data_IF_008430077168
#
_entry.id   IF_008430077168
#
_cell.length_a   1.000
_cell.length_b   1.000
_cell.length_c   1.000
_cell.angle_alpha   90.00
_cell.angle_beta   90.00
_cell.angle_gamma   90.00
#
_symmetry.space_group_name_H-M   'P 1'
#
loop_
_entity.id
_entity.type
_entity.pdbx_description
1 polymer ?
#
# COMPACT_ATOMS: atom_id res chain seq x y z
N UNK A 1 16.18 7.28 -11.23
CA UNK A 1 14.87 6.47 -11.08
C UNK A 1 14.68 6.14 -9.92
N UNK A 2 15.32 6.97 -8.83
CA UNK A 2 15.13 6.84 -7.24
C UNK A 2 13.99 7.75 -6.81
N UNK A 3 12.92 8.11 -7.02
CA UNK A 3 12.65 9.59 -6.57
C UNK A 3 11.21 8.95 -4.51
N UNK A 4 11.33 7.41 -5.05
CA UNK A 4 10.11 6.97 -4.02
C UNK A 4 10.79 6.50 -3.20
N UNK A 5 11.93 5.74 -2.89
CA UNK A 5 12.99 4.77 -2.34
C UNK A 5 12.95 5.65 -0.70
N UNK A 6 12.77 6.85 -0.50
CA UNK A 6 12.95 7.33 1.28
C UNK A 6 11.54 6.94 1.39
N UNK A 7 10.46 7.05 0.67
CA UNK A 7 9.10 7.24 0.91
C UNK A 7 8.64 5.98 2.30
N UNK A 8 7.79 6.30 2.81
CA UNK A 8 7.43 5.15 3.75
C UNK A 8 5.74 5.34 3.75
N UNK A 9 4.82 4.71 4.42
CA UNK A 9 3.08 4.17 3.98
C UNK A 9 2.66 3.87 4.94
N UNK A 10 1.27 3.95 5.43
CA UNK A 10 1.02 3.38 6.72
C UNK A 10 -0.48 2.46 6.22
N UNK A 11 -0.58 1.39 6.41
CA UNK A 11 -1.31 0.13 6.30
C UNK A 11 -2.27 0.06 7.55
N UNK A 12 -3.54 -0.32 7.76
CA UNK A 12 -4.57 0.33 8.12
C UNK A 12 -5.44 -1.05 8.04
N UNK A 13 -5.67 -1.65 9.03
CA UNK A 13 -6.74 -2.87 9.22
C UNK A 13 -7.61 -2.34 9.37
N UNK A 14 -7.70 -1.42 10.39
CA UNK A 14 -9.13 -0.75 10.78
C UNK A 14 -9.89 0.15 9.64
N UNK A 15 -8.68 0.99 8.68
CA UNK A 15 -9.49 1.20 7.41
C UNK A 15 -10.01 0.60 6.44
N UNK A 16 -9.56 -0.71 6.18
CA UNK A 16 -10.11 -1.31 5.26
C UNK A 16 -10.88 -2.67 5.70
N UNK A 17 -10.89 -2.95 6.63
CA UNK A 17 -12.00 -4.12 7.39
C UNK A 17 -13.04 -3.34 8.54
N UNK A 18 -12.61 -2.04 8.96
CA UNK A 18 -13.64 -1.62 9.98
C UNK A 18 -14.79 -1.42 9.89
N UNK A 19 -15.33 -1.06 8.48
CA UNK A 19 -15.88 -0.08 7.64
C UNK A 19 -17.59 -0.50 8.56
N UNK A 20 -17.72 -1.66 8.29
CA UNK A 20 -19.23 -2.51 9.34
C UNK A 20 -19.18 -2.31 9.93
N UNK A 21 -18.57 -2.73 11.26
CA UNK A 21 -18.51 -2.65 12.28
C UNK A 21 -18.69 -1.74 13.12
N UNK A 22 -19.27 -2.22 14.60
CA UNK A 22 -19.67 -1.21 15.70
C UNK A 22 -18.74 -0.42 16.03
N UNK A 23 -18.70 0.60 16.38
CA UNK A 23 -17.45 2.11 16.49
C UNK A 23 -16.27 0.93 18.04
N UNK A 24 -16.91 0.88 18.83
CA UNK A 24 -16.49 0.25 20.00
C UNK A 24 -15.51 -1.18 19.47
N UNK A 25 -16.39 -2.09 18.45
CA UNK A 25 -15.37 -3.09 17.94
C UNK A 25 -14.13 -2.65 17.15
N UNK A 26 -14.37 -1.59 16.38
CA UNK A 26 -13.45 -0.69 15.45
C UNK A 26 -12.42 0.18 16.01
N UNK A 27 -12.68 0.25 17.32
CA UNK A 27 -11.68 0.99 17.68
C UNK A 27 -10.92 0.03 18.73
N UNK A 28 -11.69 -0.84 19.48
CA UNK A 28 -10.45 -2.28 19.83
C UNK A 28 -10.03 -2.59 18.36
N UNK A 29 -9.97 -3.11 17.58
CA UNK A 29 -9.21 -3.58 16.38
C UNK A 29 -8.28 -2.27 15.93
N UNK A 30 -8.44 -1.19 15.76
CA UNK A 30 -7.10 -0.31 15.83
C UNK A 30 -6.04 -0.78 17.05
N UNK A 31 -6.76 -0.58 18.15
CA UNK A 31 -5.80 -0.25 19.39
C UNK A 31 -4.82 -1.80 19.43
N UNK A 32 -5.69 -3.52 18.87
CA UNK A 32 -5.01 -4.39 18.77
C UNK A 32 -3.97 -4.49 17.70
N UNK A 33 -4.26 -3.10 16.76
CA UNK A 33 -3.54 -3.37 15.29
C UNK A 33 -3.17 -2.20 14.71
N UNK A 34 -2.32 -1.12 15.70
CA UNK A 34 -1.85 -0.29 14.86
C UNK A 34 -1.68 0.07 13.73
N UNK A 35 -1.62 1.19 12.79
CA UNK A 35 -1.14 1.48 11.87
C UNK A 35 -0.06 1.19 11.03
N UNK A 36 0.60 -0.35 10.69
CA UNK A 36 2.03 -0.34 10.10
C UNK A 36 2.68 0.11 9.05
N UNK A 37 3.42 0.69 9.89
CA UNK A 37 4.15 1.63 8.56
C UNK A 37 5.40 0.97 7.53
N UNK A 38 5.19 0.66 6.44
CA UNK A 38 6.37 0.39 5.58
C UNK A 38 6.71 1.05 4.51
N UNK A 39 7.96 0.75 4.18
CA UNK A 39 8.55 1.61 2.55
C UNK A 39 7.54 1.56 1.55
N UNK A 40 7.37 2.43 1.04
CA UNK A 40 6.83 2.50 -0.41
C UNK A 40 7.33 1.65 -1.48
N UNK A 41 8.77 1.67 -1.37
CA UNK A 41 9.77 0.62 -2.15
C UNK A 41 10.33 -0.65 -1.41
N UNK A 42 10.05 -1.87 -1.35
CA UNK A 42 10.74 -2.78 -0.60
C UNK A 42 11.55 -3.37 -1.29
N UNK A 43 13.05 -3.64 -0.91
CA UNK A 43 13.60 -4.35 -1.38
C UNK A 43 13.61 -5.83 -0.87
N UNK A 44 13.36 -7.11 -2.09
CA UNK A 44 12.51 -8.13 -1.41
C UNK A 44 14.28 -9.18 -1.04
N UNK A 45 14.23 -9.34 -0.10
CA UNK A 45 15.22 -9.96 0.98
C UNK A 45 15.68 -10.91 0.14
N UNK A 46 15.20 -11.98 -0.71
CA UNK A 46 16.31 -13.45 -1.21
C UNK A 46 16.57 -12.83 -2.75
N UNK A 47 15.73 -12.07 -3.60
CA UNK A 47 16.13 -11.85 -4.88
C UNK A 47 17.09 -10.53 -5.20
N UNK A 48 16.76 -9.58 -4.42
CA UNK A 48 17.54 -8.04 -4.13
C UNK A 48 16.54 -7.21 -5.32
N UNK A 49 15.24 -7.51 -5.91
CA UNK A 49 14.40 -6.59 -6.41
C UNK A 49 13.53 -5.34 -5.43
N UNK A 50 13.28 -4.68 -6.57
CA UNK A 50 12.55 -3.64 -5.66
C UNK A 50 11.16 -3.77 -5.89
N UNK A 51 9.86 -3.53 -5.40
CA UNK A 51 8.95 -4.12 -5.45
C UNK A 51 8.28 -2.66 -4.82
N UNK A 52 6.96 -2.24 -5.43
CA UNK A 52 6.04 -1.26 -5.11
C UNK A 52 5.15 -2.14 -3.81
N UNK A 53 5.38 -1.33 -2.92
CA UNK A 53 4.82 -2.07 -1.66
C UNK A 53 3.32 -1.09 -1.16
N UNK A 54 2.55 -0.32 -2.14
CA UNK A 54 1.53 -0.29 -1.69
C UNK A 54 0.06 -1.02 -2.46
N UNK A 55 -0.83 -0.89 -1.61
CA UNK A 55 -1.56 -1.38 -2.40
C UNK A 55 -3.66 -0.81 -1.38
N UNK A 56 -4.04 -2.22 -1.84
CA UNK A 56 -5.67 -1.15 -1.16
C UNK A 56 -5.62 -1.60 0.45
N UNK A 57 -4.80 -1.93 1.11
CA UNK A 57 -4.61 -1.18 2.56
C UNK A 57 -3.56 -0.19 3.16
N UNK A 58 -3.02 0.00 2.25
CA UNK A 58 -2.48 1.59 2.14
C UNK A 58 -3.25 2.86 2.31
N UNK A 59 -2.86 3.58 3.36
CA UNK A 59 -3.68 4.56 3.62
C UNK A 59 -3.34 6.05 3.40
N UNK A 60 -2.04 6.18 3.69
CA UNK A 60 -0.95 7.77 3.32
C UNK A 60 0.14 7.66 3.25
N UNK A 61 0.93 8.33 3.09
CA UNK A 61 2.64 8.52 2.82
C UNK A 61 2.28 8.97 4.06
N UNK A 62 3.60 8.58 5.08
CA UNK A 62 4.12 9.05 6.48
C UNK A 62 4.91 9.96 6.46
N UNK A 63 5.54 10.21 5.32
CA UNK A 63 6.59 11.46 5.31
C UNK A 63 6.43 11.86 3.73
N UNK A 64 5.65 11.91 3.19
CA UNK A 64 5.36 12.56 2.09
C UNK A 64 5.63 14.40 2.02
N UNK A 65 5.42 15.15 3.38
CA UNK A 65 5.40 16.29 2.99
C UNK A 65 6.79 16.55 3.22
N UNK A 66 7.88 16.98 2.47
CA UNK A 66 8.98 17.69 2.51
C UNK A 66 9.09 18.75 1.76
N UNK A 67 10.32 19.86 1.73
CA UNK A 67 10.91 20.94 0.89
C UNK A 67 11.16 20.77 -0.61
N UNK A 68 11.42 19.19 -0.60
CA UNK A 68 11.61 19.44 -1.94
C UNK A 68 9.87 18.65 -3.11
N UNK A 69 9.51 18.09 -2.22
CA UNK A 69 7.75 17.80 -2.77
C UNK A 69 6.65 18.43 -2.40
N UNK A 70 6.98 19.64 -1.64
CA UNK A 70 5.81 20.62 -0.97
C UNK A 70 6.20 21.91 -1.05
N UNK A 71 5.39 22.36 -2.36
CA UNK A 71 6.11 24.42 -2.35
C UNK A 71 4.70 24.50 -1.49
N UNK A 72 3.45 24.59 -2.22
CA UNK A 72 2.19 24.69 -1.28
C UNK A 72 1.42 23.85 -0.78
N UNK A 73 0.56 24.11 -0.03
CA UNK A 73 -0.29 23.02 1.01
C UNK A 73 -1.05 22.10 -0.29
N UNK A 74 -1.80 22.79 -1.33
CA UNK A 74 -2.20 21.56 -2.35
C UNK A 74 -1.14 20.59 -2.96
N UNK A 75 -0.18 20.86 -3.37
CA UNK A 75 0.93 19.45 -3.30
C UNK A 75 1.21 18.84 -2.15
N UNK A 76 0.75 19.40 -1.22
CA UNK A 76 0.82 17.83 -0.11
C UNK A 76 -0.57 17.26 -0.05
N UNK A 77 -1.82 17.78 -0.17
CA UNK A 77 -3.37 17.29 -0.19
C UNK A 77 -3.88 18.63 -1.31
N UNK A 78 -4.30 17.61 -2.41
CA UNK A 78 -4.45 16.37 -2.61
C UNK A 78 -3.22 15.68 -2.93
N UNK A 79 -2.37 16.30 -3.54
CA UNK A 79 -1.06 15.67 -4.47
C UNK A 79 -0.50 14.38 -3.83
N UNK A 80 -0.77 14.01 -1.84
CA UNK A 80 0.01 12.84 -2.04
C UNK A 80 -0.92 12.02 -2.36
N UNK A 81 -2.18 12.22 -2.02
CA UNK A 81 -3.55 11.13 -2.45
C UNK A 81 -3.22 10.70 -3.88
N UNK A 82 -2.92 11.50 -4.91
CA UNK A 82 -2.70 11.63 -6.23
C UNK A 82 -2.25 10.98 -6.41
N UNK A 83 -1.07 10.69 -5.89
CA UNK A 83 0.37 10.02 -6.22
C UNK A 83 0.02 8.69 -5.71
N UNK A 84 -0.82 8.33 -4.39
CA UNK A 84 -1.02 6.69 -4.11
C UNK A 84 -1.94 6.33 -5.00
N UNK A 85 -2.90 7.16 -5.34
CA UNK A 85 -3.80 5.90 -6.30
C UNK A 85 -3.49 6.01 -7.35
N UNK A 86 -2.74 6.18 -8.22
CA UNK A 86 -1.51 6.46 -9.11
C UNK A 86 -0.79 5.06 -9.06
N UNK A 87 -0.28 4.98 -7.75
CA UNK A 87 0.97 3.71 -7.54
C UNK A 87 0.25 2.72 -7.37
N UNK A 88 -1.34 2.79 -6.75
CA UNK A 88 -1.91 1.14 -6.34
C UNK A 88 -2.77 1.26 -7.81
N UNK A 89 -2.91 2.17 -8.87
CA UNK A 89 -3.58 1.76 -10.16
C UNK A 89 -2.53 1.22 -10.45
N UNK A 90 -1.24 0.80 -10.52
CA UNK A 90 -0.15 -0.14 -11.41
C UNK A 90 -0.47 -1.36 -11.16
N UNK A 91 -0.77 -2.09 -10.06
CA UNK A 91 -1.72 -3.02 -10.06
C UNK A 91 -2.75 -3.87 -10.77
N UNK A 92 -3.45 -2.95 -11.67
CA UNK A 92 -4.87 -3.02 -12.16
C UNK A 92 -4.37 -2.81 -13.57
N UNK A 93 -3.00 -2.79 -14.42
CA UNK A 93 -2.60 -3.26 -15.56
C UNK A 93 -1.90 -4.45 -15.89
N UNK A 94 -3.37 -4.85 -16.96
CA UNK A 94 -3.45 -6.25 -17.40
C UNK A 94 -1.92 -6.66 -17.59
N UNK A 95 -0.89 -5.91 -18.04
CA UNK A 95 0.34 -6.53 -18.55
C UNK A 95 0.86 -6.88 -17.32
N UNK A 96 0.71 -6.72 -15.92
CA UNK A 96 1.87 -6.77 -14.87
C UNK A 96 0.27 -8.26 -13.82
N UNK A 97 -1.18 -9.08 -14.60
CA UNK A 97 -1.80 -9.88 -14.30
C UNK A 97 -1.10 -11.14 -14.75
N UNK A 98 -1.58 -12.09 -14.35
CA UNK A 98 -2.23 -13.47 -14.62
C UNK A 98 -3.13 -13.68 -13.45
N UNK A 99 -4.48 -14.33 -14.76
CA UNK A 99 -5.55 -14.63 -14.67
C UNK A 99 -5.79 -16.20 -14.73
N UNK A 100 -6.01 -17.18 -13.47
CA UNK A 100 -5.90 -18.58 -13.58
C UNK A 100 -7.50 -18.99 -13.52
N UNK A 101 -7.92 -19.97 -13.67
CA UNK A 101 -9.25 -20.45 -13.96
C UNK A 101 -9.00 -21.75 -13.02
N UNK A 102 -9.68 -21.86 -11.89
CA UNK A 102 -10.01 -22.88 -11.17
C UNK A 102 -10.02 -24.13 -11.30
N UNK A 103 -9.65 -25.78 -11.27
CA UNK A 103 -10.11 -27.15 -11.51
C UNK A 103 -10.36 -27.71 -10.18
N UNK A 104 -11.16 -29.07 -10.29
CA UNK A 104 -10.64 -29.49 -9.14
C UNK A 104 -9.04 -29.92 -8.57
N UNK A 105 -8.48 -30.03 -7.44
CA UNK A 105 -7.69 -30.46 -7.17
C UNK A 105 -6.34 -29.60 -7.82
N UNK A 106 -6.63 -28.29 -8.20
CA UNK A 106 -5.45 -27.26 -8.44
C UNK A 106 -4.69 -26.25 -6.95
N UNK A 107 -3.47 -26.14 -7.02
CA UNK A 107 -3.05 -25.48 -5.86
C UNK A 107 -2.77 -24.66 -6.73
N UNK A 108 -2.40 -22.95 -6.18
CA UNK A 108 -1.54 -22.40 -6.51
C UNK A 108 -0.24 -21.28 -5.59
N UNK A 109 0.53 -21.46 -5.49
CA UNK A 109 1.43 -20.89 -4.83
C UNK A 109 1.92 -19.63 -5.43
N UNK A 110 2.26 -18.82 -4.52
CA UNK A 110 2.89 -17.50 -5.04
C UNK A 110 3.59 -16.65 -3.86
N UNK A 111 4.73 -15.81 -4.23
CA UNK A 111 5.34 -15.26 -3.05
C UNK A 111 4.57 -14.08 -3.13
N UNK A 112 4.04 -13.74 -1.60
CA UNK A 112 3.56 -12.52 -0.89
C UNK A 112 4.41 -11.36 -0.98
N UNK A 113 5.45 -11.25 -0.86
CA UNK A 113 6.55 -10.35 -0.88
C UNK A 113 7.00 -9.55 -2.57
N UNK A 114 6.65 -10.04 -3.47
CA UNK A 114 6.74 -9.16 -5.00
C UNK A 114 5.32 -8.50 -4.68
#
# INVERSE_FOLDING_TARGET
DTEFCDMRARHSIEASFGAAMPLDKRLALKAQFPDAEHPVVRTHPETGEQVLFVNAFTTHFSNYHTPQRVRFGQDANPGAGDLLRYLISQAYLPEYQVRWRWKPNSVVIWDNRC
#
